data_IF_597477310052
#
_entry.id   IF_597477310052
#
_cell.length_a   1.000
_cell.length_b   1.000
_cell.length_c   1.000
_cell.angle_alpha   90.00
_cell.angle_beta   90.00
_cell.angle_gamma   90.00
#
_symmetry.space_group_name_H-M   'P 1'
#
loop_
_entity.id
_entity.type
_entity.pdbx_description
1 polymer ?
#
# COMPACT_ATOMS: atom_id res chain seq x y z
N UNK A 1 -57.60 34.99 17.46
CA UNK A 1 -57.18 34.05 16.27
C UNK A 1 -55.63 34.20 15.68
N UNK A 2 -55.68 35.08 15.05
CA UNK A 2 -54.73 36.09 14.18
C UNK A 2 -53.39 35.75 14.50
N UNK A 3 -52.92 36.31 16.12
CA UNK A 3 -51.65 35.97 16.39
C UNK A 3 -51.01 34.30 16.57
N UNK A 4 -51.72 33.65 17.38
CA UNK A 4 -51.15 32.17 17.34
C UNK A 4 -50.68 31.34 16.16
N UNK A 5 -51.25 31.99 14.92
CA UNK A 5 -50.81 31.26 13.72
C UNK A 5 -49.90 31.91 13.48
N UNK A 6 -49.69 33.18 13.74
CA UNK A 6 -48.05 34.49 13.38
C UNK A 6 -46.82 33.51 14.13
N UNK A 7 -47.25 33.19 15.03
CA UNK A 7 -46.30 32.06 16.03
C UNK A 7 -46.12 31.15 15.55
N UNK A 8 -46.86 29.91 15.05
CA UNK A 8 -46.52 29.23 14.81
C UNK A 8 -45.93 28.71 13.67
N UNK A 9 -46.28 30.28 11.99
CA UNK A 9 -45.25 30.20 10.79
C UNK A 9 -43.80 30.38 11.62
N UNK A 10 -43.37 30.95 12.67
CA UNK A 10 -42.25 32.19 13.00
C UNK A 10 -41.27 30.55 13.30
N UNK A 11 -41.81 29.83 14.41
CA UNK A 11 -41.49 28.45 14.65
C UNK A 11 -41.12 27.40 13.69
N UNK A 12 -42.20 27.45 12.81
CA UNK A 12 -42.00 26.37 11.83
C UNK A 12 -40.39 26.95 10.92
N UNK A 13 -40.62 28.24 10.87
CA UNK A 13 -39.56 28.99 10.06
C UNK A 13 -38.02 28.88 10.69
N UNK A 14 -37.76 29.26 11.79
CA UNK A 14 -36.66 28.85 13.37
C UNK A 14 -36.38 27.43 12.90
N UNK A 15 -37.21 26.74 12.78
CA UNK A 15 -36.75 24.90 13.12
C UNK A 15 -36.29 24.97 11.65
N UNK A 16 -37.16 25.05 10.57
CA UNK A 16 -36.40 25.14 8.89
C UNK A 16 -34.94 25.61 8.70
N UNK A 17 -34.94 26.77 9.38
CA UNK A 17 -33.69 27.48 9.60
C UNK A 17 -32.69 26.60 10.43
N UNK A 18 -32.54 25.92 11.21
CA UNK A 18 -32.10 25.12 12.64
C UNK A 18 -31.84 23.98 11.50
N UNK A 19 -32.53 23.16 10.72
CA UNK A 19 -32.30 21.96 9.90
C UNK A 19 -31.92 22.60 8.50
N UNK A 20 -31.77 23.26 8.07
CA UNK A 20 -30.60 24.13 6.86
C UNK A 20 -29.50 24.32 7.76
N UNK A 21 -29.19 24.48 8.65
CA UNK A 21 -28.08 24.87 9.99
C UNK A 21 -27.46 24.09 10.12
N UNK A 22 -28.37 22.84 10.69
CA UNK A 22 -27.75 21.37 11.02
C UNK A 22 -27.18 20.57 9.72
N UNK A 23 -28.08 20.79 7.89
CA UNK A 23 -27.56 20.26 6.94
C UNK A 23 -26.19 20.88 6.53
N UNK A 24 -25.84 22.08 6.38
CA UNK A 24 -24.93 22.83 6.18
C UNK A 24 -23.74 22.54 7.15
N UNK A 25 -24.06 22.50 8.42
CA UNK A 25 -22.37 21.66 9.63
C UNK A 25 -22.74 20.32 9.06
N UNK A 26 -23.60 19.58 8.88
CA UNK A 26 -23.05 18.62 8.63
C UNK A 26 -21.99 18.18 7.37
N UNK A 27 -22.81 19.05 6.10
CA UNK A 27 -21.49 18.88 4.94
C UNK A 27 -20.09 19.37 4.76
N UNK A 28 -19.86 20.53 5.83
CA UNK A 28 -19.03 20.90 6.23
C UNK A 28 -17.55 19.86 6.94
N UNK A 29 -18.46 19.27 8.03
CA UNK A 29 -17.86 18.13 8.55
C UNK A 29 -17.24 17.06 7.69
N UNK A 30 -18.52 16.70 7.05
CA UNK A 30 -17.83 15.63 5.86
C UNK A 30 -16.63 15.60 4.76
N UNK A 31 -15.87 16.74 5.05
CA UNK A 31 -14.60 17.21 4.43
C UNK A 31 -13.50 17.81 5.95
N UNK A 32 -13.92 17.37 6.89
CA UNK A 32 -12.86 17.06 8.00
C UNK A 32 -11.62 16.22 7.69
N UNK A 33 -10.39 16.86 8.04
CA UNK A 33 -8.95 16.42 7.57
C UNK A 33 -9.22 14.52 8.38
N UNK A 34 -9.95 14.74 9.35
CA UNK A 34 -9.83 13.73 10.18
C UNK A 34 -10.62 12.10 9.60
N UNK A 35 -11.96 12.44 8.97
CA UNK A 35 -12.64 11.70 8.25
C UNK A 35 -11.71 11.13 6.48
N UNK A 36 -11.21 12.28 5.79
CA UNK A 36 -10.30 11.67 4.75
C UNK A 36 -9.10 11.07 5.82
N UNK A 37 -8.62 11.47 6.32
CA UNK A 37 -7.33 10.50 6.95
C UNK A 37 -7.62 9.33 7.67
N UNK A 38 -8.80 9.66 8.11
CA UNK A 38 -9.52 7.74 8.42
C UNK A 38 -9.87 7.16 7.25
N UNK A 39 -10.43 7.56 5.99
CA UNK A 39 -10.62 6.58 4.48
C UNK A 39 -9.44 6.37 4.19
N UNK A 40 -8.44 7.56 4.21
CA UNK A 40 -7.27 7.06 3.39
C UNK A 40 -6.15 5.66 4.48
N UNK A 41 -6.52 5.65 5.54
CA UNK A 41 -5.79 4.86 6.38
C UNK A 41 -6.44 3.37 6.14
N UNK A 42 -8.06 3.52 5.84
CA UNK A 42 -8.92 2.36 5.79
C UNK A 42 -8.83 1.75 4.50
N UNK A 43 -8.72 2.14 3.47
CA UNK A 43 -8.63 1.99 2.23
C UNK A 43 -7.30 1.10 2.28
N UNK A 44 -6.22 1.89 2.37
CA UNK A 44 -4.63 1.38 2.62
C UNK A 44 -4.46 0.11 2.92
N UNK A 45 -4.94 -0.04 4.21
CA UNK A 45 -5.18 -1.49 4.66
C UNK A 45 -5.94 -2.43 3.92
N UNK A 46 -6.82 -2.26 3.25
CA UNK A 46 -7.15 -3.03 2.53
C UNK A 46 -6.46 -3.32 1.15
N UNK A 47 -6.02 -2.68 0.47
CA UNK A 47 -4.87 -2.34 -0.50
C UNK A 47 -4.18 -3.54 0.18
N UNK A 48 -3.30 -3.00 0.63
CA UNK A 48 -1.99 -3.68 1.38
C UNK A 48 -2.22 -5.19 1.68
N UNK A 49 -3.18 -5.35 2.68
CA UNK A 49 -3.73 -6.91 2.74
C UNK A 49 -3.70 -7.70 1.44
N UNK A 50 -4.53 -7.27 0.66
CA UNK A 50 -4.98 -7.68 -0.89
C UNK A 50 -3.69 -8.07 -1.42
N UNK A 51 -2.72 -6.69 -1.96
CA UNK A 51 -1.68 -6.83 -2.26
C UNK A 51 -1.00 -8.07 -2.26
N UNK A 52 -0.55 -7.45 -0.56
CA UNK A 52 0.35 -8.88 0.14
C UNK A 52 -0.02 -10.04 -0.43
N UNK A 53 -1.09 -10.41 0.07
CA UNK A 53 -1.98 -11.89 -0.18
C UNK A 53 -1.46 -12.58 -1.46
N UNK A 54 -1.90 -11.80 -2.79
CA UNK A 54 -1.68 -11.70 -4.24
C UNK A 54 -0.14 -12.14 -4.63
N UNK A 55 0.97 -11.51 -3.66
CA UNK A 55 2.52 -11.53 -3.75
C UNK A 55 2.62 -12.73 -3.07
N UNK A 56 2.51 -12.77 -2.05
CA UNK A 56 2.89 -14.19 -1.42
C UNK A 56 2.30 -15.60 -2.14
N UNK A 57 0.85 -15.37 -2.90
CA UNK A 57 0.45 -16.77 -3.57
C UNK A 57 1.38 -16.50 -5.04
N UNK A 58 2.30 -15.83 -5.58
CA UNK A 58 2.61 -15.58 -6.95
C UNK A 58 4.26 -16.33 -6.75
N UNK A 59 4.56 -16.08 -5.24
CA UNK A 59 6.14 -16.49 -5.22
C UNK A 59 6.26 -17.59 -4.02
N UNK A 60 5.10 -18.28 -3.28
CA UNK A 60 5.19 -19.46 -2.82
C UNK A 60 4.78 -20.61 -3.46
N UNK A 61 4.34 -20.17 -4.94
CA UNK A 61 3.91 -21.13 -6.05
C UNK A 61 4.76 -21.46 -6.92
N UNK A 62 5.74 -20.86 -7.23
CA UNK A 62 6.74 -20.47 -8.68
C UNK A 62 8.33 -20.24 -8.29
N UNK A 63 8.56 -20.54 -7.10
CA UNK A 63 10.26 -20.42 -6.65
C UNK A 63 10.90 -21.73 -7.17
N UNK A 64 11.43 -21.78 -8.01
CA UNK A 64 12.76 -22.49 -8.03
C UNK A 64 13.95 -22.00 -7.38
N UNK A 65 14.52 -22.97 -6.69
CA UNK A 65 15.36 -22.41 -5.09
C UNK A 65 16.63 -21.41 -5.48
N UNK A 66 16.58 -21.19 -6.54
CA UNK A 66 17.78 -20.14 -6.77
C UNK A 66 17.80 -19.17 -8.06
N UNK A 67 17.28 -17.96 -7.87
CA UNK A 67 17.77 -17.31 -9.02
C UNK A 67 18.64 -16.53 -8.99
N UNK A 68 19.82 -16.97 -8.35
CA UNK A 68 21.33 -16.56 -8.49
C UNK A 68 21.96 -17.84 -8.69
N UNK A 69 22.27 -17.52 -10.07
CA UNK A 69 23.38 -19.34 -10.82
C UNK A 69 24.84 -18.66 -10.58
N UNK A 70 25.41 -19.66 -10.02
CA UNK A 70 27.03 -19.58 -9.92
C UNK A 70 27.66 -20.50 -11.25
N UNK A 71 28.86 -19.75 -11.53
CA UNK A 71 29.40 -20.18 -12.59
C UNK A 71 30.95 -20.72 -11.54
N UNK A 72 31.65 -21.49 -12.38
CA UNK A 72 32.65 -21.89 -11.55
C UNK A 72 33.75 -22.20 -12.88
N UNK A 73 35.23 -21.68 -12.44
CA UNK A 73 35.94 -22.32 -13.20
C UNK A 73 37.16 -23.20 -12.35
N UNK A 74 37.28 -24.02 -12.90
CA UNK A 74 38.36 -24.77 -12.18
C UNK A 74 38.08 -25.82 -11.11
N UNK A 75 36.94 -25.72 -10.67
CA UNK A 75 36.10 -25.71 -9.26
C UNK A 75 36.17 -24.49 -8.44
N UNK A 76 36.59 -23.25 -8.43
CA UNK A 76 36.05 -22.25 -7.87
C UNK A 76 35.17 -21.79 -8.71
N UNK A 77 34.70 -20.68 -7.57
CA UNK A 77 33.30 -19.77 -8.24
C UNK A 77 34.26 -18.35 -8.98
N UNK A 78 33.63 -17.94 -9.94
CA UNK A 78 33.96 -17.11 -11.13
C UNK A 78 33.27 -15.89 -11.12
N UNK A 79 32.45 -16.23 -10.92
CA UNK A 79 31.24 -15.37 -10.61
C UNK A 79 29.81 -15.71 -10.51
N UNK A 80 28.74 -14.48 -9.67
CA UNK A 80 27.48 -15.15 -10.00
C UNK A 80 26.67 -13.99 -10.89
N UNK A 81 25.26 -14.89 -11.45
CA UNK A 81 24.46 -13.97 -12.20
C UNK A 81 23.43 -14.23 -12.42
N UNK A 82 22.85 -13.25 -11.86
CA UNK A 82 20.93 -12.98 -11.56
C UNK A 82 20.40 -14.13 -13.12
N UNK A 83 19.93 -15.73 -13.23
CA UNK A 83 18.94 -15.79 -13.80
C UNK A 83 17.67 -14.91 -14.48
N UNK A 84 17.99 -14.23 -15.29
CA UNK A 84 17.26 -12.74 -16.23
C UNK A 84 15.91 -13.24 -16.64
N UNK A 85 15.86 -14.76 -17.14
CA UNK A 85 14.53 -15.28 -17.90
C UNK A 85 13.62 -15.41 -16.42
N UNK A 86 14.21 -16.29 -15.56
CA UNK A 86 13.50 -16.45 -14.30
C UNK A 86 13.06 -15.16 -13.66
N UNK A 87 13.89 -14.46 -13.32
CA UNK A 87 13.41 -12.78 -12.86
C UNK A 87 12.74 -12.28 -14.16
N UNK A 88 12.77 -12.03 -15.01
CA UNK A 88 11.98 -11.46 -15.98
C UNK A 88 9.76 -12.63 -15.94
N UNK A 89 9.65 -13.25 -15.75
CA UNK A 89 9.06 -14.47 -15.46
C UNK A 89 8.19 -14.22 -14.04
N UNK A 90 9.22 -13.94 -13.05
CA UNK A 90 8.35 -13.31 -11.73
C UNK A 90 7.88 -11.97 -12.18
N UNK A 91 8.52 -10.99 -12.13
CA UNK A 91 7.98 -9.85 -12.76
C UNK A 91 6.79 -9.82 -13.37
N UNK A 92 7.02 -10.67 -14.57
CA UNK A 92 5.82 -10.75 -15.59
C UNK A 92 4.09 -11.49 -15.00
N UNK A 93 4.72 -12.48 -14.16
CA UNK A 93 3.43 -12.91 -13.23
C UNK A 93 2.92 -12.06 -12.36
N UNK A 94 3.82 -11.57 -11.50
CA UNK A 94 3.56 -10.62 -10.00
C UNK A 94 2.83 -9.79 -10.79
N UNK A 95 3.10 -8.81 -12.11
CA UNK A 95 2.41 -7.84 -13.09
C UNK A 95 0.87 -8.22 -13.25
N UNK A 96 0.66 -9.75 -13.90
CA UNK A 96 -0.57 -10.12 -14.42
C UNK A 96 -1.20 -10.13 -13.42
N UNK A 97 -0.75 -10.65 -12.06
CA UNK A 97 -1.92 -11.35 -10.86
C UNK A 97 -2.28 -9.95 -10.07
N UNK A 98 -1.59 -9.36 -9.99
CA UNK A 98 -1.52 -7.76 -9.64
C UNK A 98 -3.08 -6.92 -10.46
N UNK A 99 -2.34 -7.00 -11.77
CA UNK A 99 -3.44 -6.37 -12.86
C UNK A 99 -4.91 -6.86 -12.98
N UNK A 100 -4.87 -8.25 -12.35
CA UNK A 100 -6.22 -8.95 -12.34
C UNK A 100 -7.18 -8.54 -11.32
N UNK A 101 -6.30 -8.54 -9.63
CA UNK A 101 -6.70 -8.28 -8.58
C UNK A 101 -7.31 -6.86 -8.43
N UNK A 102 -6.58 -5.73 -9.90
CA UNK A 102 -7.09 -4.60 -9.65
C UNK A 102 -8.80 -4.06 -9.45
N UNK A 103 -9.47 -4.73 -10.28
CA UNK A 103 -10.82 -4.71 -10.17
C UNK A 103 -11.65 -5.37 -9.15
N UNK A 104 -10.83 -6.63 -8.62
CA UNK A 104 -11.86 -6.95 -7.45
C UNK A 104 -11.71 -6.14 -6.08
N UNK A 105 -10.34 -5.52 -5.75
CA UNK A 105 -10.27 -4.37 -4.96
C UNK A 105 -10.74 -3.46 -4.55
N UNK A 106 -10.67 -2.76 -6.21
CA UNK A 106 -12.00 -1.43 -6.53
C UNK A 106 -13.61 -1.48 -5.90
N UNK A 107 -13.51 -2.67 -6.35
CA UNK A 107 -15.14 -3.22 -5.58
C UNK A 107 -14.76 -3.09 -3.79
N UNK A 108 -14.41 -4.02 -3.57
CA UNK A 108 -14.35 -3.76 -1.95
C UNK A 108 -13.58 -2.48 -1.50
N UNK A 109 -13.50 -1.96 -1.95
CA UNK A 109 -13.00 -0.06 -1.37
C UNK A 109 -14.08 0.96 -1.70
N UNK A 110 -14.90 0.37 -2.85
CA UNK A 110 -15.90 1.28 -3.19
C UNK A 110 -16.84 1.82 -2.16
N UNK A 111 -16.76 1.35 -0.71
CA UNK A 111 -17.60 2.09 0.56
C UNK A 111 -16.29 1.47 1.78
N UNK A 112 -16.39 2.59 2.45
CA UNK A 112 -15.96 2.58 3.72
C UNK A 112 -16.41 3.28 4.62
N UNK A 113 -16.89 2.75 5.52
CA UNK A 113 -17.72 2.93 6.66
C UNK A 113 -17.33 4.05 7.86
N UNK A 114 -17.14 5.11 7.84
CA UNK A 114 -16.98 5.98 8.90
C UNK A 114 -18.10 6.05 10.20
N UNK A 115 -17.21 5.77 11.28
CA UNK A 115 -17.65 6.11 12.50
C UNK A 115 -18.22 7.30 12.78
N UNK A 116 -19.24 7.77 13.08
CA UNK A 116 -19.61 9.12 13.34
C UNK A 116 -18.86 9.87 14.02
N UNK A 117 -18.12 9.56 14.40
CA UNK A 117 -16.60 10.29 16.09
C UNK A 117 -15.84 11.06 14.81
N UNK A 118 -15.57 10.44 13.61
CA UNK A 118 -14.67 11.24 12.94
C UNK A 118 -15.13 12.89 12.19
N UNK A 119 -16.82 12.66 11.81
CA UNK A 119 -17.12 13.62 11.89
C UNK A 119 -17.11 15.00 12.89
N UNK A 120 -17.21 14.33 13.81
CA UNK A 120 -17.05 15.37 14.97
C UNK A 120 -15.82 15.31 15.65
N UNK A 121 -14.82 16.52 15.40
CA UNK A 121 -13.78 16.52 15.89
C UNK A 121 -12.93 16.51 16.90
N UNK A 122 -13.86 16.09 17.85
CA UNK A 122 -13.66 15.46 19.36
C UNK A 122 -13.07 14.17 18.97
N UNK A 123 -11.85 13.99 19.54
CA UNK A 123 -11.12 12.55 19.82
C UNK A 123 -11.49 11.75 20.59
N UNK A 124 -12.33 12.13 21.62
CA UNK A 124 -12.84 11.36 22.40
C UNK A 124 -14.51 10.08 21.69
N UNK A 125 -14.74 10.74 20.89
CA UNK A 125 -15.76 9.73 19.97
C UNK A 125 -15.69 9.05 19.01
N UNK A 126 -14.04 8.43 18.99
CA UNK A 126 -13.40 7.56 17.85
C UNK A 126 -14.20 6.06 18.14
N UNK A 127 -15.15 5.52 18.88
CA UNK A 127 -15.58 4.46 18.84
C UNK A 127 -16.20 3.61 17.83
N UNK A 128 -16.39 2.33 18.01
CA UNK A 128 -17.60 1.46 17.39
C UNK A 128 -18.91 2.04 17.97
N UNK A 129 -19.36 2.64 17.19
CA UNK A 129 -20.91 3.06 17.11
C UNK A 129 -21.08 3.55 15.60
N UNK A 130 -22.66 4.41 15.63
CA UNK A 130 -22.71 4.63 14.58
C UNK A 130 -21.98 4.55 13.33
N UNK A 131 -21.88 4.51 11.98
CA UNK A 131 -21.23 4.08 10.86
C UNK A 131 -22.10 4.66 9.95
N UNK A 132 -21.44 5.71 8.84
CA UNK A 132 -21.87 6.49 8.05
C UNK A 132 -20.94 5.65 6.16
N UNK A 133 -21.56 5.26 5.64
CA UNK A 133 -20.88 4.67 4.45
C UNK A 133 -20.50 5.79 3.62
N UNK A 134 -19.28 5.79 3.35
CA UNK A 134 -19.05 6.73 2.12
C UNK A 134 -18.36 6.10 1.09
N UNK A 135 -18.69 6.43 -0.28
CA UNK A 135 -18.71 6.06 -1.70
C UNK A 135 -17.48 6.56 -1.76
N UNK A 136 -16.41 5.49 -2.46
CA UNK A 136 -15.27 5.83 -3.05
C UNK A 136 -14.99 5.10 -3.97
N UNK A 137 -14.12 5.66 -4.86
CA UNK A 137 -13.93 5.22 -6.20
C UNK A 137 -12.22 5.15 -6.20
N UNK A 138 -11.57 4.20 -6.51
CA UNK A 138 -10.20 4.15 -6.28
C UNK A 138 -9.70 3.25 -8.08
N UNK A 139 -8.56 4.24 -7.61
CA UNK A 139 -7.92 3.34 -9.37
C UNK A 139 -6.34 3.22 -8.95
N UNK A 140 -5.80 2.43 -9.58
CA UNK A 140 -4.31 2.62 -9.38
C UNK A 140 -3.33 2.27 -10.75
N UNK A 141 -1.77 3.07 -10.41
CA UNK A 141 -0.98 2.74 -11.48
C UNK A 141 -0.03 1.46 -10.72
N UNK A 142 0.76 0.47 -10.86
CA UNK A 142 1.97 0.00 -10.23
C UNK A 142 3.05 0.06 -11.04
N UNK A 143 4.05 -0.45 -10.77
CA UNK A 143 5.43 -1.03 -11.39
C UNK A 143 5.95 -1.81 -10.36
N UNK A 144 6.63 -2.46 -11.09
CA UNK A 144 7.65 -3.96 -10.79
C UNK A 144 8.76 -3.89 -11.28
N UNK A 145 9.89 -4.03 -10.58
CA UNK A 145 11.14 -4.28 -10.48
C UNK A 145 11.96 -5.42 -9.81
N UNK A 146 12.84 -5.97 -10.42
CA UNK A 146 13.75 -7.03 -9.73
C UNK A 146 15.00 -5.82 -9.63
N UNK A 147 15.45 -6.07 -8.17
CA UNK A 147 16.59 -5.35 -8.04
C UNK A 147 17.45 -6.26 -7.07
N UNK A 148 18.82 -6.11 -7.84
CA UNK A 148 19.77 -6.80 -7.26
C UNK A 148 21.10 -6.16 -6.28
N UNK A 149 20.56 -6.15 -4.72
CA UNK A 149 21.98 -5.38 -4.46
C UNK A 149 22.85 -6.22 -4.01
N UNK A 150 24.60 -5.96 -3.66
CA UNK A 150 25.38 -6.61 -3.15
C UNK A 150 25.83 -5.46 -1.79
N UNK A 151 26.35 -6.50 -0.83
CA UNK A 151 26.84 -5.75 0.10
C UNK A 151 28.08 -6.27 0.91
N UNK A 152 28.80 -6.33 1.55
CA UNK A 152 30.32 -6.81 2.19
C UNK A 152 29.70 -7.59 3.60
N UNK A 153 29.78 -9.08 3.42
CA UNK A 153 29.69 -9.58 4.79
C UNK A 153 30.44 -10.59 5.32
N UNK A 154 30.77 -9.99 6.57
CA UNK A 154 32.04 -10.46 7.22
C UNK A 154 33.96 -10.26 6.53
N UNK A 155 34.14 -11.39 7.14
CA UNK A 155 35.50 -10.77 6.59
C UNK A 155 35.89 -11.54 5.10
N UNK A 156 35.92 -10.35 4.19
CA UNK A 156 36.09 -11.19 2.83
C UNK A 156 35.27 -12.30 1.89
N UNK A 157 33.89 -11.69 2.42
CA UNK A 157 32.56 -12.44 1.68
C UNK A 157 31.42 -10.90 1.03
N UNK A 158 30.73 -11.86 0.34
CA UNK A 158 29.55 -10.69 -0.05
C UNK A 158 28.58 -11.51 0.08
N UNK A 159 27.72 -10.86 0.59
CA UNK A 159 25.84 -10.64 0.34
C UNK A 159 25.45 -10.17 -1.04
N UNK A 160 24.66 -11.22 -1.52
CA UNK A 160 23.78 -11.18 -3.02
C UNK A 160 22.66 -11.07 -2.63
N UNK A 161 21.89 -10.52 -2.79
CA UNK A 161 20.51 -10.06 -2.59
C UNK A 161 19.92 -10.00 -3.93
N UNK A 162 18.41 -10.68 -4.22
CA UNK A 162 17.69 -10.18 -5.20
C UNK A 162 16.30 -10.12 -4.94
N UNK A 163 15.49 -9.03 -5.34
CA UNK A 163 14.66 -8.27 -4.40
C UNK A 163 13.59 -8.09 -5.25
N UNK A 164 12.16 -8.52 -5.43
CA UNK A 164 11.08 -7.46 -6.55
C UNK A 164 10.93 -6.34 -5.33
N UNK A 165 10.95 -5.31 -6.47
CA UNK A 165 10.16 -4.01 -5.62
C UNK A 165 8.83 -3.68 -6.04
N UNK A 166 8.12 -3.29 -5.41
CA UNK A 166 6.96 -2.88 -5.51
C UNK A 166 6.14 -1.38 -5.66
N UNK A 167 6.36 -0.79 -6.64
CA UNK A 167 5.49 0.78 -6.15
C UNK A 167 4.23 0.47 -6.73
N UNK A 168 3.41 1.45 -6.39
CA UNK A 168 2.36 1.51 -6.62
C UNK A 168 1.55 3.18 -6.24
N UNK A 169 0.86 3.84 -7.12
CA UNK A 169 0.60 4.99 -7.04
C UNK A 169 -1.28 4.80 -6.65
N UNK A 170 -1.91 4.95 -5.78
CA UNK A 170 -3.38 4.81 -5.50
C UNK A 170 -4.20 6.26 -5.53
N UNK A 171 -5.07 6.09 -6.01
CA UNK A 171 -6.04 7.52 -6.18
C UNK A 171 -7.48 7.36 -5.45
N UNK A 172 -7.35 7.72 -4.69
CA UNK A 172 -8.57 7.38 -3.64
C UNK A 172 -9.66 8.73 -4.23
N UNK A 173 -10.48 8.89 -4.99
CA UNK A 173 -11.34 9.73 -5.25
C UNK A 173 -12.22 9.60 -4.36
N UNK A 174 -12.96 10.75 -2.97
CA UNK A 174 -13.98 11.06 -2.09
C UNK A 174 -14.52 11.73 -3.18
N UNK A 175 -15.94 12.02 -2.43
CA UNK A 175 -16.55 13.28 -3.38
C UNK A 175 -16.00 14.63 -2.50
N UNK A 176 -15.88 15.31 -3.97
CA UNK A 176 -14.94 16.90 -4.11
C UNK A 176 -13.80 16.79 -3.80
N UNK A 177 -13.36 15.72 -3.49
CA UNK A 177 -11.17 15.54 -3.73
C UNK A 177 -10.73 14.10 -3.78
N UNK A 178 -9.59 14.64 -3.94
CA UNK A 178 -8.89 13.55 -4.67
C UNK A 178 -7.68 13.36 -3.68
N UNK A 179 -6.89 12.07 -3.42
CA UNK A 179 -5.79 11.88 -2.55
C UNK A 179 -4.88 10.56 -3.23
N UNK A 180 -3.84 11.12 -3.02
CA UNK A 180 -2.86 10.04 -3.73
C UNK A 180 -2.30 9.47 -2.61
N UNK A 181 -1.86 7.91 -2.68
CA UNK A 181 -1.47 7.10 -1.99
C UNK A 181 0.11 6.47 -2.37
N UNK A 182 0.94 6.22 -1.86
CA UNK A 182 2.47 6.14 -2.71
C UNK A 182 2.59 4.56 -1.60
N UNK A 183 2.28 3.46 -2.27
CA UNK A 183 2.83 2.25 -1.70
C UNK A 183 3.70 1.34 -2.54
N UNK A 184 4.83 1.23 -1.09
CA UNK A 184 6.39 0.62 -1.46
C UNK A 184 5.99 -0.73 -0.97
N UNK A 185 6.55 -1.60 -1.18
CA UNK A 185 6.96 -3.03 -0.94
C UNK A 185 8.40 -3.54 -1.29
N UNK A 186 9.30 -4.15 -1.08
CA UNK A 186 10.55 -4.24 -1.26
C UNK A 186 10.43 -6.44 -0.58
N UNK A 187 10.28 -7.61 -1.56
CA UNK A 187 10.00 -7.98 -1.16
C UNK A 187 11.33 -9.52 -2.01
N UNK A 188 12.33 -9.72 -0.27
CA UNK A 188 13.24 -9.93 -0.86
C UNK A 188 12.98 -11.58 -1.70
N UNK A 189 13.54 -12.18 -2.49
CA UNK A 189 13.43 -13.37 -3.62
C UNK A 189 14.47 -13.97 -3.05
N UNK A 190 15.69 -13.58 -3.06
CA UNK A 190 16.63 -15.11 -3.11
C UNK A 190 18.15 -14.07 -2.54
N UNK A 191 18.46 -14.76 -1.63
CA UNK A 191 19.89 -14.38 -0.64
C UNK A 191 21.07 -15.40 -1.09
N UNK A 192 22.50 -14.97 -1.51
CA UNK A 192 23.21 -15.40 -1.19
C UNK A 192 24.50 -14.92 -0.84
N UNK A 193 25.71 -16.11 -0.33
CA UNK A 193 26.91 -15.64 0.38
C UNK A 193 28.07 -15.93 -0.59
N UNK A 194 28.68 -15.00 -1.10
CA UNK A 194 30.00 -15.31 -1.90
C UNK A 194 31.31 -15.10 -1.68
N UNK A 195 31.79 -16.34 -1.17
CA UNK A 195 33.21 -16.46 0.15
C UNK A 195 34.29 -15.92 -1.04
N UNK A 196 34.75 -15.18 -1.00
CA UNK A 196 36.15 -14.76 -1.81
C UNK A 196 37.36 -15.21 -1.13
N UNK A 197 38.43 -15.89 -1.23
CA UNK A 197 39.61 -16.03 -0.63
C UNK A 197 39.94 -14.95 0.38
N UNK A 198 40.62 -15.47 0.99
CA UNK A 198 41.21 -13.68 1.66
C UNK A 198 42.55 -13.78 0.79
N UNK A 199 42.90 -12.81 0.53
CA UNK A 199 44.65 -12.60 -0.62
C UNK A 199 45.70 -12.59 0.63
N UNK A 200 46.46 -13.71 0.97
CA UNK A 200 47.38 -14.16 1.06
C UNK A 200 48.62 -13.71 1.02
N UNK A 201 48.34 -12.19 1.95
CA UNK A 201 49.42 -11.16 1.89
C UNK A 201 50.98 -12.17 2.80
N UNK A 202 51.34 -12.70 2.17
CA UNK A 202 53.16 -13.10 3.23
C UNK A 202 53.33 -11.87 3.05
N UNK A 203 53.73 -11.46 3.97
CA UNK A 203 54.72 -10.56 4.89
C UNK A 203 56.13 -10.69 4.14
N UNK A 204 56.87 -10.40 3.20
CA UNK A 204 58.00 -10.58 2.55
C UNK A 204 58.62 -9.45 3.41
N UNK A 205 58.90 -9.23 4.49
CA UNK A 205 59.80 -8.31 5.29
C UNK A 205 61.41 -9.14 4.97
N UNK A 206 62.15 -8.79 4.03
CA UNK A 206 63.74 -9.19 3.49
C UNK A 206 64.28 -7.68 4.47
#
# INVERSE_FOLDING_TARGET
MRLWFIFRKKRRLIFLILLVALFFSLTESYFDDNVIEYVKIKAMQIYEKNVTAVIKKSILENMDENLMKLKYNDGKISYAYLDTYEALNIKAEASSMLSKLNPEIENMVNYVSVPVGYFFTKKFMLTDGLKVPLRLTVYQAFDSEIVSDVSDYGINNQLYEVSLQIKMDIYIQIPFQEQIINYEDKILLSSGIINNEIPNYYFHIA
#
